data_IF_791062176330
#
_entry.id   IF_791062176330
#
_cell.length_a   1.000
_cell.length_b   1.000
_cell.length_c   1.000
_cell.angle_alpha   90.00
_cell.angle_beta   90.00
_cell.angle_gamma   90.00
#
_symmetry.space_group_name_H-M   'P 1'
#
loop_
_entity.id
_entity.type
_entity.pdbx_description
1 polymer ?
#
# COMPACT_ATOMS: atom_id res chain seq x y z
N UNK A 1 38.03 -11.49 -9.27
CA UNK A 1 37.69 -11.34 -8.00
C UNK A 1 36.61 -10.37 -7.23
N UNK A 2 35.73 -10.13 -8.13
CA UNK A 2 34.51 -9.07 -7.69
C UNK A 2 33.22 -9.67 -7.77
N UNK A 3 33.37 -10.64 -8.21
CA UNK A 3 31.65 -11.68 -7.82
C UNK A 3 31.82 -12.80 -6.68
N UNK A 4 33.02 -12.88 -6.08
CA UNK A 4 33.17 -13.25 -4.70
C UNK A 4 33.10 -12.68 -3.67
N UNK A 5 33.26 -11.26 -3.58
CA UNK A 5 33.01 -10.30 -3.09
C UNK A 5 31.35 -9.62 -2.97
N UNK A 6 30.71 -9.68 -3.75
CA UNK A 6 29.27 -9.13 -4.05
C UNK A 6 28.85 -10.65 -3.57
N UNK A 7 29.17 -11.77 -3.56
CA UNK A 7 28.30 -12.54 -2.49
C UNK A 7 28.47 -12.99 -1.47
N UNK A 8 29.67 -12.26 -0.57
CA UNK A 8 29.64 -12.42 0.54
C UNK A 8 29.14 -11.10 1.47
N UNK A 9 28.92 -10.00 0.67
CA UNK A 9 28.19 -8.99 1.30
C UNK A 9 26.77 -9.31 0.84
N UNK A 10 26.23 -9.49 0.13
CA UNK A 10 24.82 -9.82 -0.28
C UNK A 10 24.74 -11.10 0.69
N UNK A 11 25.48 -12.11 1.26
CA UNK A 11 25.24 -13.29 2.60
C UNK A 11 25.14 -12.16 3.62
N UNK A 12 26.23 -11.26 4.02
CA UNK A 12 25.85 -10.48 5.18
C UNK A 12 24.62 -9.20 5.40
N UNK A 13 24.69 -9.07 4.45
CA UNK A 13 23.35 -7.85 4.53
C UNK A 13 21.94 -8.85 5.48
N UNK A 14 21.77 -10.12 4.72
CA UNK A 14 20.80 -10.88 5.11
C UNK A 14 20.60 -10.97 7.01
N UNK A 15 21.79 -11.11 7.59
CA UNK A 15 22.09 -11.32 8.47
C UNK A 15 21.58 -10.03 9.83
N UNK A 16 21.23 -9.31 9.11
CA UNK A 16 20.84 -7.80 9.40
C UNK A 16 19.25 -7.74 9.85
N UNK A 17 18.84 -7.38 10.90
CA UNK A 17 17.78 -7.57 11.21
C UNK A 17 16.75 -6.09 11.63
N UNK A 18 15.54 -5.81 11.28
CA UNK A 18 14.84 -4.47 11.80
C UNK A 18 14.40 -5.13 13.24
N UNK A 19 14.95 -4.68 14.21
CA UNK A 19 14.41 -4.88 16.13
C UNK A 19 13.95 -3.27 16.46
N UNK A 20 12.90 -2.92 17.31
CA UNK A 20 12.89 -1.63 17.55
C UNK A 20 13.00 -0.38 16.85
N UNK A 21 12.93 -0.79 15.22
CA UNK A 21 13.11 0.61 14.69
C UNK A 21 14.97 0.63 14.72
N UNK A 22 15.22 0.17 14.87
CA UNK A 22 17.04 -0.07 14.80
C UNK A 22 17.51 -1.30 14.26
N UNK A 23 18.13 -1.33 13.25
CA UNK A 23 18.79 -2.33 12.55
C UNK A 23 20.19 -3.37 13.34
N UNK A 24 20.09 -4.40 13.26
CA UNK A 24 20.81 -5.08 14.43
C UNK A 24 21.16 -6.68 13.57
N UNK A 25 22.27 -7.14 14.28
CA UNK A 25 22.54 -8.65 14.21
C UNK A 25 23.07 -9.03 15.33
N UNK A 26 22.14 -10.54 15.51
CA UNK A 26 22.57 -11.51 16.64
C UNK A 26 23.72 -11.54 17.12
N UNK A 27 24.22 -12.40 18.42
CA UNK A 27 25.09 -13.06 18.82
C UNK A 27 25.40 -14.37 17.99
N UNK A 28 24.56 -14.93 17.65
CA UNK A 28 24.77 -16.20 16.75
C UNK A 28 25.16 -16.24 15.27
N UNK A 29 25.07 -14.92 14.91
CA UNK A 29 25.51 -15.00 13.32
C UNK A 29 26.77 -13.78 13.73
N UNK A 30 27.13 -13.28 14.46
CA UNK A 30 28.32 -12.74 14.41
C UNK A 30 29.33 -13.65 15.29
N UNK A 31 29.31 -15.04 15.86
CA UNK A 31 30.26 -15.39 16.19
C UNK A 31 30.05 -16.10 15.21
N UNK A 32 29.07 -16.72 14.16
CA UNK A 32 29.54 -17.64 13.02
C UNK A 32 30.66 -16.68 12.08
N UNK A 33 30.20 -15.52 11.81
CA UNK A 33 30.86 -14.59 11.01
C UNK A 33 32.48 -14.63 11.29
N UNK A 34 32.54 -14.64 12.82
CA UNK A 34 33.80 -14.02 13.52
C UNK A 34 34.64 -15.60 13.62
N UNK A 35 34.00 -16.26 13.15
CA UNK A 35 34.55 -17.90 13.40
C UNK A 35 35.04 -18.22 14.68
N UNK A 36 33.71 -17.62 15.58
CA UNK A 36 34.35 -17.88 17.00
C UNK A 36 34.55 -19.60 17.72
N UNK A 37 35.32 -20.16 17.68
CA UNK A 37 35.47 -21.90 18.59
C UNK A 37 34.18 -22.41 19.16
N UNK A 38 34.10 -20.99 20.48
CA UNK A 38 32.95 -22.01 20.93
C UNK A 38 31.63 -20.94 20.71
N UNK A 39 31.37 -20.51 19.88
CA UNK A 39 29.88 -20.18 19.21
C UNK A 39 29.72 -18.59 20.27
N UNK A 40 28.17 -18.52 20.05
CA UNK A 40 28.06 -17.13 20.76
C UNK A 40 28.80 -17.03 22.38
N UNK A 41 29.11 -18.05 23.22
CA UNK A 41 29.65 -18.22 24.03
C UNK A 41 30.71 -17.10 24.25
N UNK A 42 31.68 -16.78 23.03
CA UNK A 42 32.84 -16.35 23.11
C UNK A 42 32.58 -14.65 23.56
N UNK A 43 31.64 -14.92 22.45
CA UNK A 43 31.08 -13.20 22.03
C UNK A 43 30.71 -12.92 23.57
N UNK A 44 29.93 -13.29 24.28
CA UNK A 44 28.52 -13.61 25.63
C UNK A 44 29.96 -13.05 26.63
N UNK A 45 31.06 -14.13 26.61
CA UNK A 45 31.89 -13.96 27.74
C UNK A 45 32.66 -12.44 27.40
N UNK A 46 33.08 -12.44 26.48
CA UNK A 46 34.20 -11.00 25.63
C UNK A 46 33.44 -9.52 26.30
N UNK A 47 32.16 -9.50 25.85
CA UNK A 47 30.91 -8.39 26.53
C UNK A 47 30.76 -8.23 27.84
N UNK A 48 30.80 -9.74 28.50
CA UNK A 48 30.48 -9.20 30.15
C UNK A 48 31.61 -9.32 30.49
N UNK A 49 32.56 -9.50 30.28
CA UNK A 49 33.84 -8.81 30.75
C UNK A 49 34.37 -7.17 30.56
N UNK A 50 33.63 -6.47 28.79
CA UNK A 50 33.47 -5.30 29.00
C UNK A 50 32.56 -4.65 29.35
N UNK A 51 31.27 -5.08 29.28
CA UNK A 51 30.15 -4.72 30.02
C UNK A 51 29.48 -3.06 29.94
N UNK A 52 30.48 -2.19 30.45
CA UNK A 52 30.48 -1.12 30.73
C UNK A 52 30.79 -0.34 29.09
N UNK A 53 31.10 -0.98 28.34
CA UNK A 53 31.18 -0.37 26.94
C UNK A 53 30.03 -0.93 26.12
N UNK A 54 29.25 -1.58 26.16
CA UNK A 54 27.50 -1.79 25.80
C UNK A 54 26.48 -1.76 26.56
N UNK A 55 26.38 -0.05 26.65
CA UNK A 55 24.63 0.28 26.60
C UNK A 55 23.98 -0.50 26.19
N UNK A 56 22.47 0.28 26.67
CA UNK A 56 21.39 -0.51 25.97
C UNK A 56 21.37 -0.04 24.31
N UNK A 57 21.91 1.05 23.73
CA UNK A 57 21.99 1.30 22.30
C UNK A 57 22.09 0.62 21.50
N UNK A 58 23.77 -0.06 22.12
CA UNK A 58 24.47 -0.57 21.59
C UNK A 58 24.40 -2.40 21.18
N UNK A 59 23.78 -2.91 22.16
CA UNK A 59 23.57 -4.36 22.76
C UNK A 59 22.10 -4.35 23.47
N UNK A 60 21.40 -5.15 22.70
CA UNK A 60 19.98 -5.46 24.47
C UNK A 60 19.86 -7.23 23.94
N UNK A 61 19.12 -7.77 24.82
CA UNK A 61 18.48 -8.89 24.77
C UNK A 61 17.16 -8.88 24.18
N UNK A 62 16.95 -10.01 23.24
CA UNK A 62 15.79 -9.78 22.43
C UNK A 62 14.63 -10.71 23.45
N UNK A 63 13.35 -10.07 22.88
CA UNK A 63 12.34 -10.52 23.40
C UNK A 63 11.58 -11.82 23.08
N UNK A 64 11.19 -13.13 23.77
CA UNK A 64 10.49 -14.33 22.24
C UNK A 64 10.35 -14.17 21.44
N UNK A 65 9.21 -12.48 21.13
CA UNK A 65 8.00 -11.96 20.16
C UNK A 65 8.89 -11.77 18.92
N UNK A 66 10.01 -11.23 19.19
CA UNK A 66 11.22 -10.44 19.12
C UNK A 66 11.71 -11.49 17.64
N UNK A 67 12.49 -11.91 18.48
CA UNK A 67 13.36 -13.26 18.52
C UNK A 67 12.39 -14.09 17.53
N UNK A 68 11.11 -14.65 17.70
CA UNK A 68 10.05 -15.20 16.48
C UNK A 68 9.63 -14.74 15.37
N UNK A 69 9.61 -13.83 15.40
CA UNK A 69 9.59 -12.45 14.08
C UNK A 69 10.99 -12.76 13.18
N UNK A 70 11.87 -12.50 13.59
CA UNK A 70 13.47 -12.71 13.04
C UNK A 70 13.22 -14.20 12.63
N UNK A 71 12.96 -15.45 13.07
CA UNK A 71 12.80 -16.42 12.98
C UNK A 71 11.67 -17.25 11.42
N UNK A 72 10.95 -16.36 11.41
CA UNK A 72 9.74 -16.37 11.23
C UNK A 72 10.31 -15.91 9.19
N UNK A 73 11.15 -14.68 9.26
CA UNK A 73 11.42 -14.24 8.64
C UNK A 73 12.90 -14.90 7.51
N UNK A 74 13.68 -15.43 8.48
CA UNK A 74 14.51 -17.00 7.58
C UNK A 74 14.07 -17.77 7.06
N UNK A 75 12.90 -18.48 7.35
CA UNK A 75 12.27 -19.74 6.93
C UNK A 75 10.89 -19.18 6.85
N UNK A 76 10.42 -19.48 5.12
CA UNK A 76 9.32 -18.99 4.71
C UNK A 76 7.83 -20.73 4.83
N UNK A 77 9.16 -21.84 5.24
CA UNK A 77 8.42 -23.34 6.02
C UNK A 77 8.78 -23.54 7.22
N UNK A 78 8.65 -22.58 8.26
CA UNK A 78 9.08 -23.27 9.68
C UNK A 78 7.91 -23.08 10.12
N UNK A 79 6.86 -24.16 10.07
CA UNK A 79 5.80 -25.25 11.51
C UNK A 79 6.80 -24.65 12.35
N UNK A 80 5.74 -24.04 13.38
CA UNK A 80 7.27 -24.07 14.70
C UNK A 80 6.98 -24.70 15.62
N UNK A 81 7.32 -25.85 15.46
CA UNK A 81 7.34 -27.20 16.14
C UNK A 81 7.94 -26.40 17.52
N UNK A 82 6.39 -26.27 18.58
CA UNK A 82 6.71 -25.99 20.07
C UNK A 82 7.30 -27.16 20.37
N UNK A 83 8.88 -26.37 20.77
CA UNK A 83 9.85 -27.44 21.35
C UNK A 83 11.27 -27.28 21.41
N UNK A 84 11.72 -26.42 20.20
CA UNK A 84 12.94 -26.55 19.50
C UNK A 84 13.67 -25.70 19.94
N UNK A 85 13.17 -24.84 20.77
CA UNK A 85 13.93 -23.10 21.17
C UNK A 85 14.84 -23.22 21.92
N UNK A 86 16.23 -22.52 21.24
CA UNK A 86 17.32 -22.30 22.58
C UNK A 86 16.94 -21.81 23.77
N UNK A 87 17.21 -22.39 25.07
CA UNK A 87 17.14 -21.88 26.27
C UNK A 87 17.38 -20.69 26.55
N UNK A 88 18.23 -19.88 25.61
CA UNK A 88 18.73 -18.66 25.94
C UNK A 88 18.31 -18.15 24.62
N UNK A 89 17.45 -16.90 25.02
CA UNK A 89 17.24 -15.62 24.03
C UNK A 89 18.69 -14.63 23.87
N UNK A 90 18.63 -14.95 22.02
CA UNK A 90 19.67 -13.63 21.74
C UNK A 90 19.66 -12.52 22.57
N UNK A 91 21.58 -11.83 21.75
CA UNK A 91 21.66 -10.48 22.48
C UNK A 91 21.45 -10.30 20.41
N UNK A 92 21.11 -8.65 20.60
CA UNK A 92 20.82 -8.37 19.24
C UNK A 92 21.98 -7.11 19.15
N UNK A 93 23.07 -6.66 18.51
CA UNK A 93 24.27 -5.86 18.62
C UNK A 93 23.51 -4.99 17.65
N UNK A 94 23.61 -3.70 17.66
CA UNK A 94 22.88 -2.53 16.54
C UNK A 94 25.17 -2.08 15.78
N UNK A 95 25.03 -1.57 15.23
CA UNK A 95 26.33 -1.33 14.24
C UNK A 95 27.19 -1.22 15.05
N UNK A 96 26.65 0.08 15.86
CA UNK A 96 27.65 0.93 17.05
C UNK A 96 28.08 -0.54 18.11
N UNK A 97 27.15 -1.36 18.25
CA UNK A 97 27.60 -2.26 19.13
C UNK A 97 28.50 -3.13 18.29
N UNK A 98 28.41 -3.66 16.87
CA UNK A 98 29.37 -4.45 16.47
C UNK A 98 30.52 -3.84 16.37
N UNK A 99 30.48 -2.88 15.77
CA UNK A 99 32.10 -1.56 15.91
C UNK A 99 32.18 -1.98 17.38
N UNK A 100 31.79 -1.92 18.34
CA UNK A 100 32.70 -1.73 19.54
C UNK A 100 32.58 -3.48 19.72
N UNK A 101 32.43 -4.11 19.78
CA UNK A 101 32.77 -6.01 19.71
C UNK A 101 33.67 -6.13 19.16
N UNK A 102 34.36 -5.67 17.95
CA UNK A 102 35.63 -5.60 17.04
C UNK A 102 36.85 -5.27 17.59
N UNK A 103 36.77 -4.26 18.60
CA UNK A 103 37.19 -3.60 19.54
C UNK A 103 37.91 -4.44 20.77
N UNK A 104 36.97 -5.54 21.03
CA UNK A 104 37.04 -6.14 22.24
C UNK A 104 37.61 -7.49 21.56
N UNK A 105 37.53 -8.01 20.72
CA UNK A 105 37.61 -9.51 20.08
C UNK A 105 39.11 -9.26 19.77
N UNK A 106 39.64 -8.80 19.02
CA UNK A 106 41.24 -7.93 19.06
C UNK A 106 41.96 -9.45 17.70
N UNK A 107 41.09 -10.09 17.00
CA UNK A 107 41.51 -11.29 16.27
C UNK A 107 41.18 -10.40 14.85
N UNK A 108 42.56 -10.86 13.83
CA UNK A 108 42.44 -10.09 12.24
C UNK A 108 41.26 -10.43 11.72
N UNK A 109 40.49 -11.71 11.62
CA UNK A 109 39.39 -12.01 11.61
C UNK A 109 38.19 -11.24 12.08
N UNK A 110 37.95 -10.69 13.29
CA UNK A 110 37.15 -9.87 13.39
C UNK A 110 37.69 -8.71 13.33
N UNK A 111 38.81 -7.87 12.83
CA UNK A 111 38.60 -6.78 11.90
C UNK A 111 38.17 -6.65 10.59
N UNK A 112 38.40 -7.77 9.61
CA UNK A 112 38.33 -8.20 8.17
C UNK A 112 36.87 -8.10 8.31
N UNK A 113 36.07 -8.93 8.69
CA UNK A 113 34.54 -9.24 8.52
C UNK A 113 33.97 -8.24 9.51
N UNK A 114 34.76 -7.37 10.43
CA UNK A 114 33.52 -6.20 11.11
C UNK A 114 33.41 -5.16 10.03
N UNK A 115 34.84 -4.75 9.29
CA UNK A 115 34.69 -3.84 7.77
C UNK A 115 33.69 -4.30 7.12
N UNK A 116 33.67 -5.79 6.87
CA UNK A 116 32.29 -5.73 6.01
C UNK A 116 30.96 -5.64 6.54
N UNK A 117 30.87 -5.95 7.66
CA UNK A 117 29.89 -5.94 8.30
C UNK A 117 29.32 -3.92 8.19
N UNK A 118 30.16 -3.33 8.39
CA UNK A 118 29.96 -1.67 8.55
C UNK A 118 29.48 -1.63 7.21
N UNK A 119 30.13 -2.03 6.09
CA UNK A 119 29.72 -1.85 5.01
C UNK A 119 28.56 -2.30 4.74
N UNK A 120 27.98 -3.36 4.87
CA UNK A 120 27.20 -3.44 4.68
C UNK A 120 25.96 -3.05 5.58
N UNK A 121 26.00 -2.83 6.63
CA UNK A 121 24.95 -1.41 7.48
C UNK A 121 25.00 -0.11 6.66
N UNK A 122 26.01 0.09 5.83
CA UNK A 122 26.05 1.64 5.20
C UNK A 122 25.15 1.27 3.70
N UNK A 123 25.21 0.29 2.83
CA UNK A 123 24.62 -0.11 2.34
C UNK A 123 22.87 -0.37 2.33
N UNK A 124 22.64 -1.04 3.09
CA UNK A 124 21.30 -1.22 3.29
C UNK A 124 20.37 0.38 3.72
N UNK A 125 21.24 1.01 4.81
CA UNK A 125 20.79 2.15 4.45
C UNK A 125 20.38 3.35 3.44
N UNK A 126 21.49 3.27 2.96
CA UNK A 126 21.88 3.88 1.74
C UNK A 126 20.24 3.32 1.11
N UNK A 127 20.35 1.86 0.78
CA UNK A 127 18.67 1.64 -0.09
C UNK A 127 17.95 1.76 0.90
N UNK A 128 17.49 1.73 1.84
CA UNK A 128 16.40 1.81 2.92
C UNK A 128 15.68 3.63 2.38
N UNK A 129 16.58 4.55 2.36
CA UNK A 129 16.98 6.05 2.31
C UNK A 129 16.12 6.25 0.78
N UNK A 130 16.80 5.47 -0.31
CA UNK A 130 16.55 5.40 -1.38
C UNK A 130 14.91 5.12 -1.86
N UNK A 131 14.63 4.00 -1.06
CA UNK A 131 13.46 3.47 -1.25
C UNK A 131 12.12 4.43 -0.26
N UNK A 132 12.56 5.29 0.73
CA UNK A 132 12.17 6.18 1.20
C UNK A 132 11.47 7.76 0.51
N UNK A 133 12.51 7.80 -0.23
CA UNK A 133 12.47 8.96 -1.32
C UNK A 133 11.57 8.56 -2.56
N UNK A 134 11.84 7.16 -3.26
CA UNK A 134 10.85 6.26 -3.78
C UNK A 134 9.36 6.83 -3.25
N UNK A 135 9.62 6.22 -2.31
CA UNK A 135 8.33 6.05 -1.77
C UNK A 135 7.49 7.35 -1.70
N UNK A 136 7.86 8.37 -1.35
CA UNK A 136 7.30 9.60 -1.03
C UNK A 136 6.60 10.40 -2.53
N UNK A 137 7.78 10.00 -3.54
CA UNK A 137 7.31 10.26 -4.94
C UNK A 137 6.35 9.98 -5.54
N UNK A 138 6.33 8.23 -4.95
CA UNK A 138 5.27 7.45 -5.64
C UNK A 138 3.92 8.36 -4.88
N UNK A 139 3.77 8.28 -3.66
CA UNK A 139 2.73 9.28 -2.57
C UNK A 139 1.82 10.22 -3.11
N UNK A 140 3.15 11.28 -3.54
CA UNK A 140 2.55 12.65 -4.58
C UNK A 140 1.94 11.90 -5.63
N UNK A 141 2.36 11.03 -6.61
CA UNK A 141 1.72 11.19 -8.12
C UNK A 141 0.45 10.54 -7.61
N UNK A 142 0.56 9.56 -6.45
CA UNK A 142 -0.91 8.63 -6.41
C UNK A 142 -2.26 9.85 -5.64
N UNK A 143 -1.72 10.96 -5.06
CA UNK A 143 -2.66 12.24 -4.80
C UNK A 143 -3.02 13.28 -5.92
N UNK A 144 -1.97 13.14 -6.69
CA UNK A 144 -2.22 14.27 -7.99
C UNK A 144 -3.21 13.10 -8.89
N UNK A 145 -3.23 11.90 -8.95
CA UNK A 145 -4.11 11.48 -10.04
C UNK A 145 -5.59 11.22 -9.37
N UNK A 146 -5.62 10.83 -7.64
CA UNK A 146 -6.00 11.21 -6.97
C UNK A 146 -7.78 12.52 -7.01
N UNK A 147 -6.90 13.39 -7.36
CA UNK A 147 -7.46 15.01 -7.73
C UNK A 147 -7.88 15.31 -9.07
N UNK A 148 -7.24 14.59 -10.00
CA UNK A 148 -7.54 14.35 -11.10
C UNK A 148 -8.90 13.61 -11.52
N UNK A 149 -8.69 12.04 -10.73
CA UNK A 149 -10.26 11.47 -10.96
C UNK A 149 -10.94 12.38 -9.90
N UNK A 150 -11.09 12.84 -8.90
CA UNK A 150 -12.42 13.22 -8.05
C UNK A 150 -13.01 14.66 -9.20
N UNK A 151 -11.97 15.35 -10.37
CA UNK A 151 -12.40 16.44 -10.86
C UNK A 151 -13.10 15.68 -12.62
N UNK A 152 -12.62 14.46 -12.91
CA UNK A 152 -13.63 13.83 -13.81
C UNK A 152 -14.64 13.51 -13.22
N UNK A 153 -14.95 12.56 -12.32
CA UNK A 153 -15.85 12.39 -11.54
C UNK A 153 -17.15 13.59 -11.50
N UNK A 154 -16.42 14.67 -11.16
CA UNK A 154 -17.45 15.88 -11.04
C UNK A 154 -17.91 16.03 -12.44
N UNK A 155 -17.18 15.90 -13.36
CA UNK A 155 -17.37 16.60 -14.44
C UNK A 155 -18.25 15.49 -15.26
N UNK A 156 -18.26 14.46 -14.77
CA UNK A 156 -18.66 13.43 -15.36
C UNK A 156 -20.31 13.73 -15.22
N UNK A 157 -20.50 13.37 -13.87
CA UNK A 157 -21.71 13.77 -12.97
C UNK A 157 -22.56 14.92 -13.84
N UNK A 158 -21.88 16.00 -14.09
CA UNK A 158 -22.66 17.33 -14.82
C UNK A 158 -22.91 17.17 -16.32
N UNK A 159 -22.27 15.67 -16.47
CA UNK A 159 -22.39 15.76 -18.18
C UNK A 159 -23.88 14.51 -17.99
N UNK A 160 -24.08 14.08 -16.94
CA UNK A 160 -25.35 12.72 -16.91
C UNK A 160 -26.42 14.23 -16.56
N UNK A 161 -25.92 14.59 -15.66
CA UNK A 161 -27.32 15.98 -15.56
C UNK A 161 -27.85 16.20 -16.80
N UNK A 162 -27.05 16.60 -17.51
CA UNK A 162 -27.67 16.90 -18.59
C UNK A 162 -27.80 16.37 -19.69
N UNK A 163 -27.26 14.97 -19.96
CA UNK A 163 -28.06 13.67 -20.31
C UNK A 163 -29.21 13.45 -20.11
N UNK A 164 -29.82 13.47 -18.77
CA UNK A 164 -31.15 13.51 -18.05
C UNK A 164 -32.27 14.18 -18.76
N UNK A 165 -32.00 15.26 -19.83
CA UNK A 165 -32.88 16.01 -20.15
C UNK A 165 -33.08 15.38 -21.77
N UNK A 166 -32.25 14.64 -22.47
CA UNK A 166 -32.00 14.12 -23.79
C UNK A 166 -31.98 12.80 -23.88
N UNK A 167 -32.83 11.91 -23.36
CA UNK A 167 -32.66 10.60 -23.39
C UNK A 167 -33.70 9.46 -24.60
N UNK A 168 -33.24 8.60 -25.17
CA UNK A 168 -33.43 7.87 -26.31
C UNK A 168 -34.19 6.73 -25.69
N UNK A 169 -35.52 6.66 -26.11
CA UNK A 169 -35.93 4.93 -25.27
C UNK A 169 -36.11 4.42 -26.91
N UNK A 170 -35.32 2.62 -26.77
CA UNK A 170 -35.50 1.88 -27.24
C UNK A 170 -37.33 1.26 -27.43
N UNK A 171 -37.35 0.30 -28.19
CA UNK A 171 -38.74 -0.41 -28.43
C UNK A 171 -38.62 -1.13 -27.60
N UNK A 172 -39.89 -0.86 -26.95
CA UNK A 172 -40.03 -2.38 -25.60
C UNK A 172 -39.77 -1.86 -23.98
N UNK A 173 -39.14 -0.22 -23.99
CA UNK A 173 -39.28 0.43 -23.22
C UNK A 173 -40.44 1.04 -23.03
N UNK A 174 -41.85 0.64 -22.56
CA UNK A 174 -42.43 1.72 -22.51
C UNK A 174 -42.97 2.27 -21.47
N UNK A 175 -42.74 1.48 -20.40
CA UNK A 175 -43.04 1.95 -18.94
C UNK A 175 -41.82 3.16 -18.96
N UNK A 176 -40.72 3.04 -18.60
CA UNK A 176 -39.80 4.31 -18.53
C UNK A 176 -39.59 5.35 -19.42
N UNK A 177 -40.39 4.76 -20.61
CA UNK A 177 -40.46 6.42 -21.69
C UNK A 177 -41.76 7.26 -21.09
N UNK A 178 -42.68 6.25 -20.16
CA UNK A 178 -43.91 6.83 -19.88
C UNK A 178 -43.73 7.78 -18.41
N UNK A 179 -42.97 6.99 -17.43
CA UNK A 179 -42.28 7.64 -16.04
C UNK A 179 -41.99 8.99 -16.71
N UNK A 180 -40.67 9.22 -17.50
CA UNK A 180 -39.46 10.27 -17.70
C UNK A 180 -40.93 11.55 -18.34
N UNK A 181 -41.56 11.13 -19.37
CA UNK A 181 -42.41 11.96 -19.66
C UNK A 181 -43.19 12.71 -19.01
N UNK A 182 -43.98 11.70 -18.23
CA UNK A 182 -44.25 12.30 -16.40
C UNK A 182 -43.64 13.31 -15.92
N UNK A 183 -42.06 13.32 -15.86
CA UNK A 183 -41.10 14.31 -14.88
C UNK A 183 -41.00 15.27 -15.65
N UNK A 184 -41.30 15.05 -17.06
CA UNK A 184 -40.61 15.86 -18.07
C UNK A 184 -41.88 17.07 -17.79
N UNK A 185 -43.40 16.50 -17.75
CA UNK A 185 -44.52 17.16 -17.61
C UNK A 185 -44.47 18.30 -16.40
N UNK A 186 -44.22 17.66 -14.95
CA UNK A 186 -43.77 18.31 -13.82
C UNK A 186 -42.88 19.35 -13.52
N UNK A 187 -41.92 19.32 -14.53
CA UNK A 187 -40.59 20.34 -14.10
C UNK A 187 -41.05 21.44 -15.45
N UNK A 188 -41.75 21.11 -16.80
CA UNK A 188 -42.12 22.22 -17.22
C UNK A 188 -42.93 23.65 -16.94
N UNK A 189 -42.31 24.79 -16.98
CA UNK A 189 -42.60 25.60 -16.15
C UNK A 189 -42.99 26.98 -16.97
N UNK A 190 -43.50 27.11 -18.62
CA UNK A 190 -43.79 27.54 -19.53
C UNK A 190 -44.46 27.42 -20.98
N UNK A 191 -43.98 26.08 -21.11
CA UNK A 191 -44.57 25.40 -22.42
C UNK A 191 -44.03 24.36 -22.55
N UNK A 192 -44.68 23.37 -22.97
CA UNK A 192 -44.31 22.00 -24.17
C UNK A 192 -44.46 22.06 -25.45
N UNK A 193 -43.73 21.41 -26.20
CA UNK A 193 -44.19 21.16 -27.31
C UNK A 193 -43.54 19.83 -27.95
N UNK A 194 -44.48 18.81 -28.08
CA UNK A 194 -44.50 17.70 -28.53
C UNK A 194 -44.98 17.29 -29.12
N UNK A 195 -43.94 17.04 -29.85
CA UNK A 195 -43.89 16.17 -31.62
C UNK A 195 -43.62 14.78 -31.67
N UNK A 196 -45.04 14.46 -32.14
CA UNK A 196 -45.56 12.90 -32.16
C UNK A 196 -46.23 12.40 -33.34
N UNK A 197 -45.89 11.74 -34.17
CA UNK A 197 -46.47 11.28 -35.29
C UNK A 197 -48.05 10.84 -35.41
N UNK A 198 -48.05 10.08 -33.92
CA UNK A 198 -49.27 8.80 -33.59
C UNK A 198 -50.01 9.56 -32.30
N UNK A 199 -49.68 10.91 -32.31
CA UNK A 199 -50.52 11.20 -30.91
C UNK A 199 -52.21 10.87 -31.03
N UNK A 200 -52.19 10.54 -29.90
CA UNK A 200 -54.10 9.79 -29.58
C UNK A 200 -54.66 10.35 -28.49
N UNK A 201 -55.72 10.37 -28.11
CA UNK A 201 -56.98 10.59 -27.10
C UNK A 201 -55.97 10.53 -25.64
N UNK A 202 -54.99 9.57 -25.25
CA UNK A 202 -54.48 9.27 -24.27
C UNK A 202 -53.35 10.31 -23.93
N UNK A 203 -52.24 10.60 -25.21
CA UNK A 203 -51.73 11.94 -24.88
C UNK A 203 -52.53 13.18 -24.69
N UNK A 204 -53.96 13.15 -25.04
CA UNK A 204 -54.70 14.73 -24.72
C UNK A 204 -55.13 14.31 -23.23
N UNK A 205 -55.58 13.38 -22.72
CA UNK A 205 -55.70 13.35 -21.54
C UNK A 205 -54.83 13.90 -20.14
N UNK A 206 -53.66 13.11 -20.32
CA UNK A 206 -52.30 13.69 -20.24
C UNK A 206 -52.37 14.83 -19.92
N UNK A 207 -52.63 15.87 -21.33
CA UNK A 207 -51.92 17.33 -21.07
C UNK A 207 -52.69 18.61 -21.11
N UNK A 208 -54.05 17.53 -20.85
CA UNK A 208 -55.68 18.51 -20.25
C UNK A 208 -55.01 19.07 -18.97
N UNK A 209 -54.56 18.28 -18.16
CA UNK A 209 -54.30 18.47 -16.84
C UNK A 209 -52.89 19.54 -15.82
N UNK A 210 -52.49 19.70 -17.46
CA UNK A 210 -51.34 20.49 -17.24
C UNK A 210 -51.71 21.92 -17.45
N UNK A 211 -51.27 22.92 -16.34
CA UNK A 211 -51.59 24.26 -16.25
C UNK A 211 -50.85 25.63 -16.88
N UNK A 212 -50.18 24.58 -18.18
CA UNK A 212 -49.08 25.62 -19.12
C UNK A 212 -49.91 25.10 -20.51
N UNK A 213 -48.83 26.21 -21.51
CA UNK A 213 -49.32 25.96 -22.53
C UNK A 213 -48.49 24.93 -23.17
N UNK A 214 -49.62 24.19 -24.08
CA UNK A 214 -48.57 22.40 -24.62
C UNK A 214 -48.95 22.70 -26.36
N UNK A 215 -48.64 22.50 -27.30
CA UNK A 215 -48.16 22.63 -28.63
C UNK A 215 -48.07 21.32 -29.07
N UNK A 216 -49.02 20.62 -29.41
CA UNK A 216 -48.67 19.00 -30.11
C UNK A 216 -48.88 19.73 -31.42
N UNK A 217 -47.32 18.59 -32.08
CA UNK A 217 -47.30 18.34 -33.65
C UNK A 217 -47.60 17.37 -34.21
N UNK A 218 -48.34 16.74 -34.79
CA UNK A 218 -48.78 15.56 -35.21
C UNK A 218 -49.44 15.21 -36.35
N UNK A 219 -48.65 14.41 -36.82
CA UNK A 219 -49.56 14.17 -38.36
C UNK A 219 -51.07 13.87 -38.48
N UNK A 220 -51.54 14.66 -39.44
CA UNK A 220 -53.43 14.63 -39.46
C UNK A 220 -53.66 13.17 -39.52
N UNK A 221 -54.63 13.34 -38.45
CA UNK A 221 -54.92 11.68 -37.54
C UNK A 221 -56.75 12.61 -37.18
N UNK A 222 -57.42 11.96 -38.03
CA UNK A 222 -59.27 11.98 -38.23
C UNK A 222 -59.73 11.54 -36.31
N UNK A 223 -59.04 11.43 -35.25
CA UNK A 223 -59.38 10.49 -34.39
C UNK A 223 -59.13 11.80 -32.98
N UNK A 224 -58.18 13.13 -33.55
CA UNK A 224 -58.21 14.21 -32.59
C UNK A 224 -59.50 14.64 -32.16
N UNK A 225 -60.69 14.55 -31.63
CA UNK A 225 -61.62 15.50 -31.64
C UNK A 225 -61.76 16.16 -30.54
N UNK A 226 -61.80 17.63 -30.52
CA UNK A 226 -61.97 18.76 -29.56
C UNK A 226 -62.25 18.19 -28.07
#
# INVERSE_FOLDING_TARGET
MNELKLKDEAVIENLIYEVRGKQVMLDSDLARLYKCANGTKTINLAVKRHINRFPERFMFRLTRDEYYKILRFQSETIELEQGKYSKYLPYAFTEQGVAMLATILRTEVAEEISIKIMDAFVTLRHYISDNLINQKYINNLVLEDHDKIKALETSFNKLEEKRKINEIYFNGQIYDAYSKIQDIFKIATKRIIIIDAYADNTLLDIVKRLNIDVIIITKSNYLLTK
#
